data_IF_379341081804
#
_entry.id   IF_379341081804
#
_cell.length_a   1.000
_cell.length_b   1.000
_cell.length_c   1.000
_cell.angle_alpha   90.00
_cell.angle_beta   90.00
_cell.angle_gamma   90.00
#
_symmetry.space_group_name_H-M   'P 1'
#
loop_
_entity.id
_entity.type
_entity.pdbx_description
1 polymer ?
#
# COMPACT_ATOMS: atom_id res chain seq x y z
N UNK A 1 -21.52 -56.04 6.40
CA UNK A 1 -21.34 -54.88 5.66
C UNK A 1 -22.38 -53.51 6.16
N UNK A 2 -21.76 -52.61 6.95
CA UNK A 2 -22.86 -51.64 7.44
C UNK A 2 -21.87 -50.46 6.98
N UNK A 3 -22.79 -49.35 5.78
CA UNK A 3 -22.25 -48.60 4.75
C UNK A 3 -22.73 -46.75 5.92
N UNK A 4 -21.64 -46.26 6.55
CA UNK A 4 -21.63 -45.73 7.72
C UNK A 4 -21.85 -44.14 6.33
N UNK A 5 -23.54 -43.36 5.76
CA UNK A 5 -22.84 -42.19 5.49
C UNK A 5 -22.75 -41.11 6.48
N UNK A 6 -21.24 -40.39 6.12
CA UNK A 6 -21.04 -39.00 6.81
C UNK A 6 -21.93 -38.02 6.32
N UNK A 7 -22.80 -37.24 7.10
CA UNK A 7 -23.73 -36.33 6.41
C UNK A 7 -22.48 -34.85 6.35
N UNK A 8 -22.17 -34.38 6.01
CA UNK A 8 -21.52 -32.81 5.93
C UNK A 8 -22.37 -31.52 6.60
N UNK A 9 -22.22 -31.68 7.34
CA UNK A 9 -23.22 -30.00 8.12
C UNK A 9 -22.58 -29.23 7.30
N UNK A 10 -22.99 -28.49 6.16
CA UNK A 10 -22.74 -27.11 6.31
C UNK A 10 -23.30 -25.66 7.55
N UNK A 11 -21.78 -25.47 7.78
CA UNK A 11 -22.18 -24.36 9.24
C UNK A 11 -22.09 -23.36 8.21
N UNK A 12 -23.99 -22.87 8.03
CA UNK A 12 -24.31 -21.45 7.70
C UNK A 12 -23.64 -20.22 9.17
N UNK A 13 -22.79 -19.42 8.25
CA UNK A 13 -22.16 -18.77 9.16
C UNK A 13 -23.30 -17.51 9.16
N UNK A 14 -23.45 -17.11 10.27
CA UNK A 14 -24.29 -15.83 10.84
C UNK A 14 -23.27 -14.43 10.85
N UNK A 15 -23.46 -14.07 9.52
CA UNK A 15 -23.43 -12.73 9.28
C UNK A 15 -24.21 -12.15 10.29
N UNK A 16 -23.94 -11.46 11.69
CA UNK A 16 -24.46 -10.59 12.84
C UNK A 16 -24.55 -9.23 11.61
N UNK A 17 -25.36 -8.92 10.74
CA UNK A 17 -25.64 -7.54 10.60
C UNK A 17 -25.56 -6.32 11.62
N UNK A 18 -24.45 -5.78 12.35
CA UNK A 18 -24.32 -4.83 13.00
C UNK A 18 -25.33 -3.83 12.81
N UNK A 19 -26.02 -2.77 13.84
CA UNK A 19 -27.07 -2.14 13.23
C UNK A 19 -26.58 -1.18 13.00
N UNK A 20 -27.54 -0.32 11.87
CA UNK A 20 -26.66 0.88 11.01
C UNK A 20 -26.39 2.13 12.00
N UNK A 21 -25.42 1.94 13.06
CA UNK A 21 -25.44 3.74 13.64
C UNK A 21 -23.75 4.42 13.15
N UNK A 22 -23.59 3.56 12.08
CA UNK A 22 -22.48 3.78 10.60
C UNK A 22 -22.81 5.37 9.90
N UNK A 23 -24.07 6.09 10.03
CA UNK A 23 -24.67 6.75 8.65
C UNK A 23 -23.61 8.05 8.55
N UNK A 24 -23.23 8.35 9.88
CA UNK A 24 -22.42 9.74 9.65
C UNK A 24 -21.03 9.55 9.76
N UNK A 25 -20.36 8.67 10.42
CA UNK A 25 -19.34 8.56 10.78
C UNK A 25 -18.23 7.66 9.81
N UNK A 26 -18.78 6.68 9.05
CA UNK A 26 -18.27 6.08 7.68
C UNK A 26 -19.20 6.42 6.33
N UNK A 27 -18.07 7.24 5.48
CA UNK A 27 -18.73 7.90 4.30
C UNK A 27 -18.40 7.03 3.20
N UNK A 28 -17.36 6.04 3.41
CA UNK A 28 -17.29 5.43 2.19
C UNK A 28 -15.87 4.04 2.40
N UNK A 29 -16.17 3.03 2.37
CA UNK A 29 -15.21 2.21 2.34
C UNK A 29 -14.96 1.22 1.16
N UNK A 30 -14.09 0.32 0.90
CA UNK A 30 -13.77 -0.03 -0.10
C UNK A 30 -12.86 -1.63 0.05
N UNK A 31 -12.84 -2.37 -0.73
CA UNK A 31 -11.51 -3.65 0.02
C UNK A 31 -11.21 -4.39 -1.67
N UNK A 32 -10.15 -4.80 -1.79
CA UNK A 32 -9.53 -5.53 -2.66
C UNK A 32 -8.48 -6.18 -2.35
N UNK A 33 -8.79 -7.14 -3.00
CA UNK A 33 -7.27 -8.32 -3.52
C UNK A 33 -6.51 -8.34 -4.95
N UNK A 34 -5.50 -8.32 -3.95
CA UNK A 34 -4.10 -8.14 -5.60
C UNK A 34 -3.53 -9.62 -5.63
N UNK A 35 -3.10 -10.01 -7.05
CA UNK A 35 -2.38 -10.94 -7.02
C UNK A 35 -1.38 -10.75 -7.76
N UNK A 36 0.33 -10.66 -7.41
CA UNK A 36 1.23 -10.41 -8.10
C UNK A 36 2.24 -11.37 -8.58
N UNK A 37 2.91 -11.14 -9.20
CA UNK A 37 3.75 -12.40 -9.75
C UNK A 37 4.73 -11.56 -10.29
N UNK A 38 6.41 -11.50 -9.92
CA UNK A 38 7.52 -11.15 -10.57
C UNK A 38 8.76 -11.12 -10.23
N UNK A 39 9.72 -11.23 -11.30
CA UNK A 39 10.99 -11.63 -10.75
C UNK A 39 12.13 -10.53 -10.60
N UNK A 40 13.46 -10.68 -10.51
CA UNK A 40 14.97 -10.19 -10.49
C UNK A 40 14.32 -9.07 -9.31
N UNK A 41 13.47 -9.20 -8.14
CA UNK A 41 13.72 -8.67 -7.00
C UNK A 41 14.86 -8.85 -6.39
N UNK A 42 15.80 -7.56 -5.18
CA UNK A 42 16.63 -7.47 -4.79
C UNK A 42 16.76 -7.32 -3.80
N UNK A 43 17.89 -7.45 -2.91
CA UNK A 43 17.95 -7.62 -1.00
C UNK A 43 17.03 -8.84 -0.58
N UNK A 44 15.66 -9.71 -1.23
CA UNK A 44 15.01 -10.15 -1.22
C UNK A 44 14.92 -11.20 -2.17
N UNK A 45 14.80 -12.44 -1.95
CA UNK A 45 14.82 -13.61 -3.39
C UNK A 45 14.08 -12.99 -4.48
N UNK A 46 14.61 -13.39 -5.21
CA UNK A 46 14.50 -12.78 -6.61
C UNK A 46 13.73 -13.21 -7.99
N UNK A 47 12.68 -14.25 -7.06
CA UNK A 47 11.07 -14.29 -7.74
C UNK A 47 10.21 -14.65 -6.37
N UNK A 48 9.16 -13.21 -6.76
CA UNK A 48 7.81 -13.67 -5.31
C UNK A 48 6.96 -13.45 -6.63
N UNK A 49 5.88 -13.85 -5.29
CA UNK A 49 4.62 -13.95 -5.94
C UNK A 49 3.76 -13.57 -3.93
N UNK A 50 2.75 -12.15 -4.25
CA UNK A 50 2.73 -11.47 -3.53
C UNK A 50 1.06 -11.64 -3.41
N UNK A 51 0.38 -11.77 -2.56
CA UNK A 51 -1.18 -11.87 -1.99
C UNK A 51 -1.46 -10.50 -1.38
N UNK A 52 -2.00 -9.35 -1.91
CA UNK A 52 -2.26 -8.11 -1.22
C UNK A 52 -3.45 -7.91 -1.09
N UNK A 53 -4.29 -7.89 0.23
CA UNK A 53 -5.27 -6.91 1.03
C UNK A 53 -5.43 -5.81 1.06
N UNK A 54 -6.25 -5.24 0.75
CA UNK A 54 -6.42 -3.28 0.75
C UNK A 54 -7.36 -3.20 1.81
N UNK A 55 -7.77 -2.12 2.69
CA UNK A 55 -8.69 -1.90 2.98
C UNK A 55 -8.73 -0.23 2.59
N UNK A 56 -9.62 0.77 1.96
CA UNK A 56 -9.73 2.39 2.12
C UNK A 56 -10.99 2.74 2.73
N UNK A 57 -11.02 3.64 3.84
CA UNK A 57 -11.88 3.75 3.66
C UNK A 57 -12.44 5.73 3.99
N UNK A 58 -12.94 6.32 4.09
CA UNK A 58 -13.24 7.80 4.17
C UNK A 58 -14.12 8.06 5.68
N UNK A 59 -13.88 8.57 6.31
CA UNK A 59 -14.60 8.91 8.05
C UNK A 59 -14.73 10.50 8.62
N UNK A 60 -15.53 10.63 9.14
CA UNK A 60 -16.25 12.35 9.43
C UNK A 60 -15.10 13.00 9.61
N UNK A 61 -13.84 12.42 10.32
CA UNK A 61 -12.60 13.71 10.41
C UNK A 61 -11.40 13.38 9.60
N UNK A 62 -11.44 12.29 8.92
CA UNK A 62 -10.11 12.01 8.08
C UNK A 62 -10.86 10.77 6.92
N UNK A 63 -9.71 10.02 6.93
CA UNK A 63 -9.68 8.69 6.17
C UNK A 63 -8.39 7.86 6.26
N UNK A 64 -8.59 6.83 6.36
CA UNK A 64 -7.81 5.41 6.57
C UNK A 64 -7.56 4.67 5.55
N UNK A 65 -6.36 3.82 5.27
CA UNK A 65 -5.54 3.24 4.02
C UNK A 65 -5.03 2.27 5.25
N UNK A 66 -5.21 0.95 4.69
CA UNK A 66 -4.98 -0.24 5.62
C UNK A 66 -4.17 -1.25 4.38
N UNK A 67 -3.23 -1.83 3.87
CA UNK A 67 -2.52 -3.25 3.38
C UNK A 67 -2.09 -4.12 4.21
N UNK A 68 -2.54 -5.46 3.59
CA UNK A 68 -1.05 -6.81 3.90
C UNK A 68 -0.97 -7.36 3.32
N UNK A 69 0.53 -7.38 2.59
CA UNK A 69 0.79 -8.48 1.47
C UNK A 69 1.33 -9.49 2.50
N UNK A 70 1.07 -10.85 1.63
CA UNK A 70 1.72 -12.18 2.20
C UNK A 70 2.47 -12.20 1.22
N UNK A 71 3.58 -12.56 0.87
CA UNK A 71 4.68 -12.69 0.04
C UNK A 71 5.50 -14.06 0.06
N UNK A 72 5.74 -14.74 -1.16
CA UNK A 72 5.96 -15.92 -1.07
C UNK A 72 7.34 -16.02 -2.26
N UNK A 73 8.14 -16.95 -2.12
CA UNK A 73 9.80 -16.94 -2.00
C UNK A 73 9.91 -18.02 -3.47
N UNK A 74 8.73 -18.27 -3.94
CA UNK A 74 8.80 -19.46 -5.25
C UNK A 74 9.73 -20.53 -4.77
N UNK A 75 9.89 -20.86 -4.11
CA UNK A 75 10.44 -22.00 -3.78
C UNK A 75 12.27 -21.81 -3.15
N UNK A 76 12.37 -20.54 -2.97
CA UNK A 76 13.44 -20.16 -2.44
C UNK A 76 13.30 -19.60 -0.96
N UNK A 77 14.44 -19.48 -0.31
CA UNK A 77 14.17 -19.26 0.97
C UNK A 77 15.16 -17.68 1.33
N UNK A 78 14.67 -17.13 1.74
CA UNK A 78 15.55 -15.64 2.62
C UNK A 78 15.99 -16.37 3.80
N UNK A 79 17.40 -16.08 4.01
CA UNK A 79 18.18 -16.14 5.23
C UNK A 79 17.21 -15.71 6.97
N UNK A 80 16.62 -14.69 6.93
CA UNK A 80 16.02 -14.31 8.00
C UNK A 80 14.81 -14.36 7.73
N UNK A 81 13.82 -14.86 6.95
CA UNK A 81 12.17 -14.52 7.01
C UNK A 81 11.73 -16.30 6.54
N UNK A 82 12.62 -16.91 6.22
CA UNK A 82 12.42 -18.37 5.52
C UNK A 82 11.71 -18.44 4.00
N UNK A 83 10.52 -19.37 3.79
CA UNK A 83 10.07 -19.72 2.20
C UNK A 83 8.95 -18.30 2.13
N UNK A 84 8.30 -17.38 2.91
CA UNK A 84 7.87 -16.60 2.67
C UNK A 84 7.93 -15.47 3.43
N UNK A 85 6.80 -14.51 3.40
CA UNK A 85 6.81 -13.12 4.88
C UNK A 85 5.90 -12.54 4.50
N UNK A 86 5.29 -11.34 5.36
CA UNK A 86 4.40 -10.56 5.20
C UNK A 86 5.11 -9.36 5.41
N UNK A 87 4.23 -8.13 5.07
CA UNK A 87 4.30 -6.99 5.54
C UNK A 87 3.28 -6.31 5.65
N UNK A 88 3.05 -5.21 6.35
CA UNK A 88 1.51 -4.00 6.18
C UNK A 88 2.10 -2.95 6.81
N UNK A 89 1.02 -1.65 6.26
CA UNK A 89 0.85 -0.67 6.66
C UNK A 89 -0.99 0.12 7.32
N UNK A 90 -0.72 0.47 7.56
CA UNK A 90 -2.38 1.05 8.64
C UNK A 90 -1.42 2.98 9.13
N UNK A 91 -2.29 3.39 7.93
CA UNK A 91 -2.35 4.44 7.54
C UNK A 91 -3.52 5.85 7.56
N UNK A 92 -3.98 6.04 8.69
CA UNK A 92 -4.50 6.73 9.22
C UNK A 92 -4.32 7.96 9.07
N UNK A 93 -5.72 9.30 8.37
CA UNK A 93 -5.10 10.66 7.83
C UNK A 93 -6.34 11.43 8.99
N UNK A 94 -6.11 12.61 9.47
CA UNK A 94 -7.11 13.40 10.32
C UNK A 94 -6.35 14.85 9.53
N UNK A 95 -7.78 15.42 8.90
CA UNK A 95 -8.15 16.17 8.42
C UNK A 95 -8.71 17.34 9.16
N UNK A 96 -7.48 18.32 9.13
CA UNK A 96 -7.72 19.62 9.70
C UNK A 96 -9.31 20.54 9.68
N UNK A 97 -9.15 20.42 8.41
CA UNK A 97 -10.69 21.26 7.59
C UNK A 97 -11.74 20.54 7.80
N UNK A 98 -11.94 19.55 8.16
CA UNK A 98 -13.20 18.81 8.50
C UNK A 98 -13.40 18.47 9.94
N UNK A 99 -12.23 18.60 11.59
CA UNK A 99 -12.19 19.00 12.40
C UNK A 99 -12.93 20.15 13.09
N UNK A 100 -12.14 21.26 12.24
CA UNK A 100 -12.78 22.61 12.78
C UNK A 100 -13.43 23.13 11.87
N UNK A 101 -14.50 22.19 10.96
CA UNK A 101 -15.34 22.46 10.17
C UNK A 101 -15.03 23.76 9.42
N UNK A 102 -13.75 24.05 8.75
CA UNK A 102 -13.28 25.01 8.11
C UNK A 102 -12.67 24.92 7.35
N UNK A 103 -12.58 25.28 5.51
CA UNK A 103 -11.87 25.09 4.60
C UNK A 103 -10.62 25.74 4.37
N UNK A 104 -9.77 24.92 5.09
CA UNK A 104 -8.28 24.59 4.66
C UNK A 104 -7.23 24.82 3.33
N UNK A 105 -8.17 25.92 1.98
CA UNK A 105 -7.35 25.65 1.21
C UNK A 105 -6.77 26.60 0.88
N UNK A 106 -5.40 26.90 -0.09
CA UNK A 106 -4.65 27.40 -0.40
C UNK A 106 -3.96 26.78 -1.78
N UNK A 107 -3.78 28.04 -2.96
CA UNK A 107 -3.40 27.13 -4.28
C UNK A 107 -3.92 26.01 -4.80
N UNK A 108 -3.23 25.04 -4.56
CA UNK A 108 -3.47 23.54 -5.35
C UNK A 108 -4.04 22.97 -3.84
N UNK A 109 -3.73 23.16 -2.72
CA UNK A 109 -3.83 22.28 -1.44
C UNK A 109 -5.74 22.58 -1.15
N UNK A 110 -6.28 21.53 -1.10
CA UNK A 110 -7.63 21.51 -0.87
C UNK A 110 -7.93 21.12 0.53
N UNK A 111 -6.98 20.46 1.19
CA UNK A 111 -6.81 19.86 2.71
C UNK A 111 -5.29 19.75 3.55
N UNK A 112 -5.21 19.93 4.35
CA UNK A 112 -4.51 19.51 5.56
C UNK A 112 -4.76 19.01 5.99
N UNK A 113 -3.96 17.82 6.49
CA UNK A 113 -3.87 16.55 7.87
C UNK A 113 -3.03 16.46 8.43
N UNK A 114 -3.09 15.71 9.46
CA UNK A 114 -1.59 15.32 9.65
C UNK A 114 -2.13 13.43 9.38
N UNK A 115 -1.21 13.05 8.63
CA UNK A 115 -0.81 12.00 8.33
C UNK A 115 0.40 10.95 9.85
N UNK A 116 -0.77 9.77 9.75
CA UNK A 116 0.43 9.07 10.16
C UNK A 116 0.40 7.60 9.54
N UNK A 117 1.60 6.95 9.82
CA UNK A 117 1.53 5.41 9.18
C UNK A 117 2.47 4.52 10.40
N UNK A 118 1.69 3.41 10.36
CA UNK A 118 2.36 2.81 11.36
C UNK A 118 2.44 1.09 10.33
N UNK A 119 3.84 0.75 10.01
CA UNK A 119 4.47 0.04 9.40
C UNK A 119 4.36 -1.37 10.44
N UNK A 120 4.66 -2.66 9.41
CA UNK A 120 4.81 -4.12 9.71
C UNK A 120 5.22 -4.71 9.34
N UNK A 121 6.48 -5.38 9.35
CA UNK A 121 7.09 -6.48 8.65
C UNK A 121 7.08 -8.30 9.50
N UNK A 122 7.74 -9.01 9.21
CA UNK A 122 8.11 -10.34 9.73
C UNK A 122 9.42 -9.97 10.94
N UNK A 123 9.46 -10.30 11.73
CA UNK A 123 10.98 -10.08 12.64
C UNK A 123 10.25 -8.99 13.70
N UNK A 124 11.09 -7.67 13.83
CA UNK A 124 11.29 -7.12 14.45
C UNK A 124 11.17 -5.34 13.65
N UNK A 125 10.77 -5.54 12.38
CA UNK A 125 11.04 -4.45 11.60
C UNK A 125 9.47 -3.70 11.51
N UNK A 126 9.64 -2.72 12.69
CA UNK A 126 8.26 -1.87 12.32
C UNK A 126 8.95 -0.24 12.17
N UNK A 127 7.72 0.38 12.29
CA UNK A 127 8.04 2.07 11.76
C UNK A 127 6.43 3.05 12.08
N UNK A 128 7.24 3.93 12.69
CA UNK A 128 6.54 5.08 13.18
C UNK A 128 6.76 6.16 11.84
N UNK A 129 5.48 6.44 11.23
CA UNK A 129 5.40 7.69 10.44
C UNK A 129 4.47 8.89 10.99
N UNK A 130 5.03 9.89 11.18
CA UNK A 130 3.86 11.35 11.50
C UNK A 130 4.25 12.27 11.20
N UNK A 131 3.38 13.16 10.32
CA UNK A 131 3.88 14.87 9.97
C UNK A 131 2.74 15.15 8.96
N UNK A 132 2.47 16.74 8.48
CA UNK A 132 1.85 16.73 7.78
C UNK A 132 1.19 16.28 6.62
N UNK A 133 0.09 16.37 6.44
CA UNK A 133 -0.50 15.63 4.52
C UNK A 133 -1.09 16.84 3.78
N UNK A 134 -1.38 17.00 2.66
CA UNK A 134 -2.23 18.06 1.75
C UNK A 134 -2.81 16.74 1.03
N UNK A 135 -4.29 17.00 0.85
CA UNK A 135 -4.45 16.81 -0.54
C UNK A 135 -4.50 17.67 -1.76
N UNK A 136 -4.10 17.54 -2.64
CA UNK A 136 -4.03 18.57 -3.84
C UNK A 136 -5.26 18.22 -4.92
N UNK A 137 -5.66 19.56 -5.28
CA UNK A 137 -6.10 19.48 -6.68
C UNK A 137 -5.38 19.96 -7.50
N UNK A 138 -5.16 18.15 -8.48
CA UNK A 138 -4.54 18.69 -9.58
C UNK A 138 -5.39 18.23 -10.09
N UNK A 139 -5.14 18.94 -11.81
CA UNK A 139 -6.47 18.51 -12.64
C UNK A 139 -6.11 17.39 -13.37
N UNK A 140 -7.19 16.34 -13.96
CA UNK A 140 -7.15 14.96 -14.39
C UNK A 140 -7.12 14.18 -13.68
N UNK A 141 -6.65 14.26 -12.29
CA UNK A 141 -6.30 13.25 -11.14
C UNK A 141 -7.40 12.86 -10.60
N UNK A 142 -7.66 11.50 -10.10
CA UNK A 142 -9.15 11.15 -9.09
C UNK A 142 -8.72 11.77 -8.11
N UNK A 143 -7.51 11.55 -7.48
CA UNK A 143 -6.90 11.99 -6.40
C UNK A 143 -5.37 11.89 -6.43
N UNK A 144 -5.03 13.23 -5.93
CA UNK A 144 -3.47 13.52 -5.94
C UNK A 144 -3.20 13.97 -4.34
N UNK A 145 -2.40 13.12 -3.35
CA UNK A 145 -1.84 13.39 -1.90
C UNK A 145 -0.11 13.81 -2.18
N UNK A 146 0.14 14.78 -1.04
CA UNK A 146 1.81 14.71 -0.36
C UNK A 146 1.91 14.51 0.91
N UNK A 147 2.41 13.31 1.33
CA UNK A 147 2.24 13.24 3.01
C UNK A 147 4.16 13.59 3.59
N UNK A 148 4.43 14.37 4.31
CA UNK A 148 5.72 14.62 4.74
C UNK A 148 5.81 13.75 6.10
N UNK A 149 6.26 12.90 6.09
CA UNK A 149 6.69 12.16 7.53
C UNK A 149 7.85 12.17 8.16
N UNK A 150 8.25 12.68 9.82
CA UNK A 150 9.20 12.23 10.20
C UNK A 150 8.92 10.64 10.65
N UNK A 151 9.76 9.72 9.80
CA UNK A 151 10.17 8.60 10.54
C UNK A 151 10.69 8.26 11.67
N UNK A 152 10.49 6.96 12.31
CA UNK A 152 11.59 6.29 13.18
C UNK A 152 10.96 4.76 13.50
N UNK A 153 12.11 3.68 13.43
CA UNK A 153 12.07 2.73 12.75
C UNK A 153 12.35 2.48 14.61
N UNK A 154 11.27 0.49 15.10
CA UNK A 154 12.10 -0.39 15.73
C UNK A 154 12.71 -1.43 15.23
N UNK A 155 13.11 -2.47 16.23
CA UNK A 155 14.04 -3.48 15.59
C UNK A 155 15.95 -3.33 15.40
N UNK A 156 16.29 -3.72 14.46
CA UNK A 156 17.50 -3.93 14.07
C UNK A 156 17.83 -2.80 13.05
N UNK A 157 17.22 -2.50 12.22
CA UNK A 157 17.75 -1.92 10.78
C UNK A 157 17.85 -0.41 11.18
N UNK A 158 18.83 0.47 10.61
CA UNK A 158 18.64 1.82 10.61
C UNK A 158 17.03 2.73 10.50
N UNK A 159 17.09 3.96 10.37
CA UNK A 159 15.93 4.40 9.82
C UNK A 159 15.61 5.50 11.03
N UNK A 160 15.93 5.91 11.58
CA UNK A 160 15.24 6.69 12.81
C UNK A 160 15.86 8.16 12.44
N UNK A 161 14.94 9.09 12.63
CA UNK A 161 15.18 10.45 12.66
C UNK A 161 15.29 10.45 11.14
N UNK A 162 14.39 10.24 9.91
CA UNK A 162 14.82 10.59 9.00
C UNK A 162 13.14 10.95 8.04
N UNK A 163 13.41 11.94 7.05
CA UNK A 163 12.35 12.80 6.56
C UNK A 163 11.83 11.78 5.56
N UNK A 164 10.87 11.19 5.42
CA UNK A 164 10.34 10.86 3.84
C UNK A 164 8.99 11.40 3.23
N UNK A 165 9.26 11.26 2.15
CA UNK A 165 8.26 12.60 1.27
C UNK A 165 7.30 11.36 0.38
N UNK A 166 6.43 11.37 0.43
CA UNK A 166 5.23 10.04 0.42
C UNK A 166 4.06 10.68 -0.65
N UNK A 167 4.67 11.14 -1.98
CA UNK A 167 3.09 11.53 -3.04
C UNK A 167 2.67 9.78 -3.86
N UNK A 168 1.39 10.71 -2.88
CA UNK A 168 0.43 9.14 -3.96
C UNK A 168 -0.77 9.60 -4.81
N UNK A 169 -0.94 8.83 -6.10
CA UNK A 169 -2.27 9.78 -6.95
C UNK A 169 -2.82 8.61 -8.08
N UNK A 170 -4.04 9.10 -8.50
CA UNK A 170 -4.90 8.02 -9.05
C UNK A 170 -5.05 8.66 -10.25
N UNK A 171 -4.85 8.44 -11.80
CA UNK A 171 -5.80 8.93 -13.12
C UNK A 171 -5.91 7.91 -13.83
N UNK A 172 -7.01 8.23 -14.25
CA UNK A 172 -7.51 7.44 -15.24
C UNK A 172 -7.84 7.88 -16.59
N UNK A 173 -7.38 6.84 -17.61
CA UNK A 173 -8.01 6.93 -19.24
C UNK A 173 -9.08 6.53 -19.65
N UNK A 174 -9.62 7.39 -19.82
CA UNK A 174 -10.69 6.42 -21.13
C UNK A 174 -9.98 5.30 -22.20
N UNK A 175 -10.16 4.38 -22.76
CA UNK A 175 -9.52 3.78 -23.43
C UNK A 175 -10.70 2.47 -23.80
N UNK A 176 -10.69 3.07 -25.42
CA UNK A 176 -12.32 2.11 -26.22
C UNK A 176 -13.23 2.10 -24.98
N UNK A 177 -13.97 0.54 -25.34
CA UNK A 177 -15.05 0.42 -24.19
C UNK A 177 -14.46 0.41 -22.38
N UNK A 178 -13.17 0.64 -22.24
CA UNK A 178 -13.19 0.51 -20.80
C UNK A 178 -12.45 1.86 -20.47
N UNK A 179 -11.15 1.38 -19.48
CA UNK A 179 -10.43 2.33 -18.60
C UNK A 179 -8.83 1.68 -18.04
N UNK A 180 -8.23 2.69 -18.60
CA UNK A 180 -6.64 2.11 -18.18
C UNK A 180 -6.82 3.30 -16.71
N UNK A 181 -6.30 3.03 -15.62
CA UNK A 181 -6.03 2.86 -14.23
C UNK A 181 -4.68 3.25 -14.36
N UNK A 182 -4.05 4.13 -13.95
CA UNK A 182 -2.61 4.67 -13.21
C UNK A 182 -2.43 5.34 -12.24
N UNK A 183 -2.55 4.38 -11.34
CA UNK A 183 -2.26 4.61 -9.86
C UNK A 183 -0.75 4.35 -9.15
N UNK A 184 -0.83 4.86 -7.74
CA UNK A 184 0.21 4.41 -7.32
C UNK A 184 0.86 5.15 -6.02
N UNK A 185 2.00 4.83 -5.21
CA UNK A 185 2.68 6.07 -5.11
C UNK A 185 4.28 6.29 -5.10
N UNK A 186 4.78 6.95 -4.40
CA UNK A 186 6.74 7.09 -4.59
C UNK A 186 7.22 7.55 -3.00
N UNK A 187 7.80 6.79 -2.32
CA UNK A 187 8.64 7.03 -1.11
C UNK A 187 9.89 7.65 -0.97
N UNK A 188 10.24 8.85 -1.05
CA UNK A 188 11.50 8.98 -0.74
C UNK A 188 12.10 9.80 0.60
N UNK A 189 13.35 8.84 0.87
CA UNK A 189 13.75 8.82 2.54
C UNK A 189 14.99 9.44 2.46
N UNK A 190 15.06 10.61 3.27
CA UNK A 190 16.60 10.99 3.23
C UNK A 190 17.24 10.06 3.93
N UNK A 191 18.96 10.84 3.87
CA UNK A 191 20.00 9.66 4.42
C UNK A 191 20.05 10.13 6.28
N UNK A 192 20.46 9.43 7.22
CA UNK A 192 20.65 9.65 8.77
C UNK A 192 22.27 9.04 8.39
N UNK A 193 22.96 9.05 8.65
CA UNK A 193 24.56 8.67 9.10
C UNK A 193 24.75 8.49 10.78
N UNK A 194 23.71 9.04 11.40
CA UNK A 194 24.03 8.73 13.08
C UNK A 194 23.01 8.33 13.87
N UNK A 195 22.62 7.42 13.30
CA UNK A 195 20.97 6.58 13.09
C UNK A 195 21.76 5.35 14.49
N UNK A 196 20.98 5.47 15.96
CA UNK A 196 21.31 4.30 16.57
C UNK A 196 22.22 3.09 16.00
N UNK A 197 21.46 2.57 14.47
CA UNK A 197 22.06 1.12 14.23
C UNK A 197 22.78 1.57 13.04
N UNK A 198 23.53 2.18 13.10
CA UNK A 198 24.05 2.48 11.80
C UNK A 198 23.80 3.39 10.46
N UNK A 199 24.32 3.89 9.26
CA UNK A 199 23.82 4.72 8.55
C UNK A 199 22.97 4.29 7.59
N UNK A 200 21.80 4.98 8.19
CA UNK A 200 20.62 4.88 6.78
C UNK A 200 20.80 5.90 5.26
N UNK A 201 20.61 4.75 4.17
CA UNK A 201 21.01 5.83 2.83
C UNK A 201 19.56 6.67 2.73
N UNK A 202 19.77 7.63 1.68
CA UNK A 202 18.79 7.85 1.23
C UNK A 202 18.23 7.03 0.09
N UNK A 203 17.46 7.43 -0.02
CA UNK A 203 16.54 6.18 -0.93
C UNK A 203 15.09 6.45 -1.34
N UNK A 204 14.68 5.51 -2.91
CA UNK A 204 13.40 5.41 -3.13
C UNK A 204 12.95 4.77 -3.33
N UNK A 205 11.49 4.70 -3.30
CA UNK A 205 10.84 3.41 -3.79
C UNK A 205 9.44 4.11 -4.58
N UNK A 206 9.43 3.80 -5.94
CA UNK A 206 8.44 4.32 -7.11
C UNK A 206 7.75 3.18 -7.20
N UNK A 207 6.43 2.93 -7.02
CA UNK A 207 5.59 1.86 -7.20
C UNK A 207 4.14 2.24 -7.90
N UNK A 208 4.14 2.85 -9.49
CA UNK A 208 3.29 2.54 -10.24
C UNK A 208 2.59 1.30 -10.45
N UNK A 209 1.12 1.37 -10.50
CA UNK A 209 0.36 0.84 -11.26
C UNK A 209 -0.21 0.81 -12.54
N UNK A 210 -0.14 0.13 -13.54
CA UNK A 210 -1.17 0.47 -14.84
C UNK A 210 -2.09 -0.91 -15.03
N UNK A 211 -3.78 -0.49 -14.61
CA UNK A 211 -4.18 -1.42 -14.72
C UNK A 211 -5.27 -1.70 -15.89
N UNK A 212 -5.99 -2.25 -16.74
CA UNK A 212 -7.04 -2.07 -17.47
C UNK A 212 -8.41 -2.90 -16.45
N UNK A 213 -9.45 -1.86 -16.70
CA UNK A 213 -10.47 -2.22 -16.13
C UNK A 213 -10.91 -3.05 -16.71
N UNK A 214 -11.06 -4.57 -16.66
CA UNK A 214 -11.25 -5.91 -17.59
C UNK A 214 -12.95 -6.19 -16.88
N UNK A 215 -13.44 -5.74 -15.99
CA UNK A 215 -14.63 -5.82 -15.54
C UNK A 215 -15.83 -4.84 -16.53
N UNK A 216 -15.10 -3.96 -16.43
CA UNK A 216 -16.09 -2.94 -17.20
C UNK A 216 -15.95 -3.14 -19.17
N UNK A 217 -14.83 -3.76 -19.52
CA UNK A 217 -14.76 -3.97 -20.90
C UNK A 217 -15.54 -5.70 -21.26
N UNK A 218 -15.62 -6.20 -19.68
CA UNK A 218 -16.58 -7.63 -19.97
C UNK A 218 -18.63 -7.25 -19.37
N UNK A 219 -18.63 -6.29 -19.10
CA UNK A 219 -19.61 -6.18 -18.77
C UNK A 219 -20.04 -6.79 -17.17
N UNK A 220 -19.08 -7.16 -16.39
CA UNK A 220 -19.02 -7.82 -15.36
C UNK A 220 -19.14 -7.06 -13.77
N UNK A 221 -19.14 -6.10 -14.30
CA UNK A 221 -19.15 -3.94 -13.52
C UNK A 221 -17.49 -3.69 -13.33
N UNK A 222 -18.20 -2.28 -13.72
CA UNK A 222 -17.04 -1.49 -13.68
C UNK A 222 -16.09 -1.12 -12.19
N UNK A 223 -14.91 -1.26 -12.40
CA UNK A 223 -13.70 -1.58 -11.55
C UNK A 223 -13.64 -2.28 -10.25
N UNK A 224 -14.39 -3.21 -10.72
CA UNK A 224 -14.43 -4.78 -9.95
C UNK A 224 -13.02 -5.96 -10.05
N UNK A 225 -13.05 -5.85 -11.56
CA UNK A 225 -11.94 -6.64 -12.38
C UNK A 225 -10.75 -5.94 -13.15
N UNK A 226 -10.03 -5.45 -12.70
CA UNK A 226 -8.82 -5.60 -12.99
C UNK A 226 -7.63 -6.09 -12.99
N UNK A 227 -6.78 -6.03 -14.58
CA UNK A 227 -5.31 -6.53 -15.12
C UNK A 227 -4.38 -5.88 -15.68
N UNK A 228 -2.94 -6.08 -15.38
CA UNK A 228 -1.99 -4.94 -15.56
C UNK A 228 -0.69 -5.27 -14.95
N UNK A 229 0.04 -4.04 -14.60
CA UNK A 229 1.36 -4.52 -14.05
C UNK A 229 1.33 -3.30 -12.92
N UNK A 230 2.44 -3.77 -11.86
CA UNK A 230 2.83 -3.13 -10.92
C UNK A 230 4.34 -2.95 -11.37
N UNK A 231 5.08 -1.36 -11.47
CA UNK A 231 6.83 -1.38 -11.58
C UNK A 231 6.75 -0.80 -10.29
N UNK A 232 7.89 -1.60 -9.60
CA UNK A 232 8.69 -1.46 -8.21
C UNK A 232 10.06 -1.22 -8.57
N UNK A 233 10.15 0.27 -8.68
CA UNK A 233 11.40 0.34 -8.43
C UNK A 233 12.11 1.26 -7.50
N UNK A 234 13.19 0.58 -6.95
CA UNK A 234 14.40 1.17 -5.91
C UNK A 234 15.63 1.66 -6.11
N UNK A 235 16.19 2.55 -5.50
CA UNK A 235 17.14 3.14 -5.71
C UNK A 235 17.58 2.85 -4.04
N UNK A 236 18.94 2.20 -3.86
CA UNK A 236 19.09 1.94 -2.51
C UNK A 236 18.27 1.80 -1.49
N UNK A 237 17.38 0.60 -2.07
CA UNK A 237 16.37 -0.19 -1.37
C UNK A 237 16.40 -0.62 0.43
N UNK A 238 15.97 -0.34 1.35
CA UNK A 238 15.78 -0.20 2.73
C UNK A 238 16.74 0.74 3.02
N UNK A 239 17.39 1.76 2.58
CA UNK A 239 18.39 2.29 3.04
C UNK A 239 19.52 1.87 2.53
N UNK A 240 20.49 0.66 2.40
CA UNK A 240 21.64 -0.30 1.99
C UNK A 240 22.18 0.50 0.41
N UNK A 241 23.18 1.05 1.22
CA UNK A 241 24.20 2.11 -0.20
C UNK A 241 24.50 0.78 -1.36
N UNK A 242 23.79 0.83 -2.43
CA UNK A 242 24.15 -0.46 -3.32
C UNK A 242 25.04 -0.15 -4.37
N UNK A 243 26.36 0.54 -3.58
CA UNK A 243 27.77 0.54 -4.20
C UNK A 243 28.64 -0.07 -3.37
N UNK A 244 27.69 -1.09 -2.41
CA UNK A 244 28.33 -1.97 -1.30
C UNK A 244 28.33 -3.16 -1.99
N UNK A 245 28.83 -4.18 -1.03
CA UNK A 245 28.55 -6.19 -1.55
C UNK A 245 27.22 -6.61 -2.05
N UNK A 246 25.65 -5.79 -1.85
CA UNK A 246 24.46 -6.20 -1.37
C UNK A 246 23.91 -4.84 -2.84
N UNK A 247 23.58 -6.13 -3.52
CA UNK A 247 22.86 -5.33 -4.93
C UNK A 247 21.64 -4.86 -4.17
N UNK A 248 21.02 -3.30 -4.27
CA UNK A 248 20.29 -3.16 -3.81
C UNK A 248 19.03 -1.88 -4.35
N UNK A 249 19.85 -1.74 -5.62
CA UNK A 249 19.01 -1.54 -6.81
C UNK A 249 18.06 -2.20 -7.15
N UNK A 250 16.83 -1.92 -7.37
CA UNK A 250 15.90 -2.75 -8.22
C UNK A 250 15.41 -2.58 -9.22
N UNK A 251 14.70 -2.97 -10.61
CA UNK A 251 13.65 -2.60 -11.25
C UNK A 251 13.17 -3.93 -11.67
N UNK A 252 11.22 -3.75 -11.34
CA UNK A 252 10.93 -5.01 -11.36
C UNK A 252 9.20 -4.69 -11.84
N UNK A 253 8.90 -5.34 -12.93
CA UNK A 253 7.87 -5.51 -13.17
C UNK A 253 6.99 -6.62 -13.06
N UNK A 254 5.68 -6.50 -12.43
CA UNK A 254 5.05 -7.10 -12.04
C UNK A 254 3.93 -7.48 -12.46
N UNK A 255 3.14 -8.96 -12.80
CA UNK A 255 1.79 -8.96 -13.36
C UNK A 255 0.88 -9.29 -12.37
N UNK A 256 -0.03 -8.01 -12.95
CA UNK A 256 -1.14 -7.80 -11.72
C UNK A 256 -2.64 -8.66 -12.19
N UNK A 257 -3.17 -8.73 -11.41
CA UNK A 257 -4.54 -9.12 -11.02
C UNK A 257 -4.94 -9.06 -9.87
N UNK A 258 -6.29 -7.88 -10.00
CA UNK A 258 -7.10 -7.17 -8.64
C UNK A 258 -8.32 -7.26 -8.80
N UNK A 259 -8.97 -7.42 -7.55
CA UNK A 259 -10.59 -7.72 -8.00
C UNK A 259 -10.79 -6.52 -6.48
N UNK A 260 -11.70 -5.62 -6.78
CA UNK A 260 -12.40 -5.00 -5.77
C UNK A 260 -13.94 -5.55 -4.92
N UNK A 261 -13.97 -5.42 -4.01
CA UNK A 261 -15.55 -5.79 -3.16
C UNK A 261 -16.22 -5.39 -2.16
#
# INVERSE_FOLDING_TARGET
MKRTTSSLLLGSSLLATLPAFAGDWLQWHGESLTYLYGKDFKVNPDIQQTITFEHANKWKYGDTFLFIDKIFYNGKTDASKGVNTYYGEFSPRLSFGKILDRKLAFGPVKDVLLAMTYERGEGLNAAYLIGPGFDLDIPGFNYFYLNIYLRNTEGSRPGDNVWQFTPGWSYTIPLGRSDLLIDGYMDWVTDNDQTRRGTYHANLHFNPQVKYDLGKALNLGAKQLYVGFEYSYWKDKYGIDSRGNLQSNQSVASALVKVHF
#
